data_IF_911374705766
#
_entry.id   IF_911374705766
#
_cell.length_a   1.000
_cell.length_b   1.000
_cell.length_c   1.000
_cell.angle_alpha   90.00
_cell.angle_beta   90.00
_cell.angle_gamma   90.00
#
_symmetry.space_group_name_H-M   'P 1'
#
loop_
_entity.id
_entity.type
_entity.pdbx_description
1 polymer ?
#
# COMPACT_ATOMS: atom_id res chain seq x y z
N UNK A 1 -0.14 11.20 -25.63
CA UNK A 1 -1.12 11.27 -25.37
C UNK A 1 -1.65 10.36 -26.43
N UNK A 2 -3.13 9.32 -25.83
CA UNK A 2 -3.74 8.12 -26.81
C UNK A 2 -5.01 8.70 -27.53
N UNK A 3 -4.98 8.50 -28.89
CA UNK A 3 -5.82 8.86 -29.85
C UNK A 3 -7.04 8.18 -30.26
N UNK A 4 -8.11 8.63 -30.35
CA UNK A 4 -9.39 7.55 -30.81
C UNK A 4 -10.60 7.81 -29.61
N UNK A 5 -11.35 6.78 -30.18
CA UNK A 5 -12.44 7.07 -29.80
C UNK A 5 -12.62 6.64 -27.79
N UNK A 6 -11.65 5.53 -27.99
CA UNK A 6 -11.43 5.38 -26.60
C UNK A 6 -10.17 5.52 -25.70
N UNK A 7 -9.24 6.58 -26.58
CA UNK A 7 -8.13 6.69 -25.94
C UNK A 7 -8.07 7.47 -24.51
N UNK A 8 -8.86 8.17 -24.06
CA UNK A 8 -9.41 8.82 -22.84
C UNK A 8 -9.04 7.98 -21.62
N UNK A 9 -9.15 6.78 -21.91
CA UNK A 9 -9.96 5.44 -20.60
C UNK A 9 -8.26 4.83 -20.93
N UNK A 10 -7.11 4.91 -21.69
CA UNK A 10 -5.65 4.59 -22.00
C UNK A 10 -5.03 6.15 -20.75
N UNK A 11 -4.59 5.93 -19.88
CA UNK A 11 -4.11 6.51 -18.65
C UNK A 11 -2.98 6.71 -18.08
N UNK A 12 -1.85 7.22 -19.26
CA UNK A 12 -0.75 6.92 -19.01
C UNK A 12 -0.24 7.32 -17.12
N UNK A 13 0.55 6.75 -16.55
CA UNK A 13 1.36 7.25 -15.09
C UNK A 13 2.77 7.73 -15.31
N UNK A 14 3.06 8.75 -14.18
CA UNK A 14 4.51 9.07 -13.61
C UNK A 14 4.40 8.22 -12.78
N UNK A 15 6.10 7.53 -12.54
CA UNK A 15 6.43 7.26 -11.63
C UNK A 15 7.34 8.46 -10.80
N UNK A 16 6.47 8.05 -9.53
CA UNK A 16 6.90 9.17 -8.64
C UNK A 16 8.65 8.86 -7.58
N UNK A 17 9.40 9.52 -7.54
CA UNK A 17 10.93 9.46 -7.76
C UNK A 17 11.15 10.02 -6.56
N UNK A 18 10.09 9.72 -5.15
CA UNK A 18 10.44 10.06 -4.06
C UNK A 18 11.19 9.34 -3.11
N UNK A 19 11.97 9.53 -2.29
CA UNK A 19 12.86 9.28 -0.73
C UNK A 19 11.59 8.71 -0.21
N UNK A 20 11.87 8.02 1.03
CA UNK A 20 12.30 6.95 0.90
C UNK A 20 11.31 5.67 0.19
N UNK A 21 10.22 6.00 -0.39
CA UNK A 21 8.85 5.21 -1.24
C UNK A 21 8.61 5.89 -2.17
N UNK A 22 9.97 5.12 -3.34
CA UNK A 22 8.78 5.53 -4.83
C UNK A 22 7.93 4.82 -5.66
N UNK A 23 6.78 5.60 -5.71
CA UNK A 23 5.80 4.68 -6.02
C UNK A 23 5.12 5.35 -7.44
N UNK A 24 4.20 4.28 -7.72
CA UNK A 24 2.88 5.02 -9.00
C UNK A 24 1.22 4.98 -8.29
N UNK A 25 1.14 6.54 -8.09
CA UNK A 25 -0.40 6.35 -7.78
C UNK A 25 -1.50 6.55 -8.77
N UNK A 26 -2.36 5.74 -8.37
CA UNK A 26 -4.13 6.21 -8.93
C UNK A 26 -4.90 6.48 -8.56
N UNK A 27 -5.49 7.92 -8.31
CA UNK A 27 -6.40 8.68 -8.11
C UNK A 27 -7.59 8.64 -8.94
N UNK A 28 -8.55 7.63 -8.06
CA UNK A 28 -10.34 7.12 -8.36
C UNK A 28 -10.44 7.99 -9.12
N UNK A 29 -10.80 9.21 -8.10
CA UNK A 29 -11.89 10.66 -8.78
C UNK A 29 -10.90 10.92 -9.79
N UNK A 30 -9.60 11.74 -9.93
CA UNK A 30 -9.09 12.37 -10.28
C UNK A 30 -8.95 11.78 -11.98
N UNK A 31 -8.22 10.33 -11.89
CA UNK A 31 -7.52 9.45 -13.16
C UNK A 31 -9.01 9.11 -14.07
N UNK A 32 -9.80 8.36 -12.88
CA UNK A 32 -10.92 7.54 -13.69
C UNK A 32 -12.12 7.42 -13.24
N UNK A 33 -12.59 8.63 -12.25
CA UNK A 33 -13.67 8.86 -11.76
C UNK A 33 -14.77 7.84 -11.27
N UNK A 34 -13.94 6.94 -10.78
CA UNK A 34 -14.34 5.64 -9.80
C UNK A 34 -13.71 5.61 -8.35
N UNK A 35 -14.53 4.99 -7.56
CA UNK A 35 -14.43 4.69 -6.16
C UNK A 35 -13.14 4.02 -5.93
N UNK A 36 -12.28 4.06 -6.30
CA UNK A 36 -11.38 3.15 -6.16
C UNK A 36 -9.74 3.60 -6.54
N UNK A 37 -8.84 3.65 -5.28
CA UNK A 37 -7.08 4.25 -5.78
C UNK A 37 -6.71 3.23 -4.99
N UNK A 38 -5.24 2.86 -5.61
CA UNK A 38 -4.23 2.16 -5.76
C UNK A 38 -2.64 2.95 -5.29
N UNK A 39 -2.13 2.81 -4.74
CA UNK A 39 -0.40 2.91 -4.80
C UNK A 39 0.36 1.69 -4.96
N UNK A 40 1.51 1.85 -5.71
CA UNK A 40 2.21 0.51 -5.67
C UNK A 40 3.46 1.20 -5.37
N UNK A 41 4.39 0.98 -4.42
CA UNK A 41 5.18 1.30 -4.11
C UNK A 41 6.56 0.05 -4.11
N UNK A 42 7.64 0.55 -4.33
CA UNK A 42 8.97 -0.07 -4.37
C UNK A 42 9.94 -0.04 -3.24
N UNK A 43 10.06 -0.99 -1.90
CA UNK A 43 10.04 -1.58 -1.34
C UNK A 43 12.12 -2.12 -0.90
N UNK A 44 12.99 -1.14 -0.81
CA UNK A 44 14.05 -1.67 -0.74
C UNK A 44 14.97 -1.91 -0.04
N UNK A 45 14.72 -1.72 1.12
CA UNK A 45 15.25 -1.74 2.07
C UNK A 45 14.69 -1.66 3.64
N UNK A 46 15.35 -2.48 4.80
CA UNK A 46 14.36 -2.48 5.72
C UNK A 46 14.29 -0.61 6.28
N UNK A 47 12.87 -0.27 6.71
CA UNK A 47 12.48 0.60 7.55
C UNK A 47 11.60 0.59 8.31
N UNK A 48 10.73 1.41 9.06
CA UNK A 48 9.33 1.87 9.19
C UNK A 48 8.42 2.50 8.56
N UNK A 49 7.73 2.22 7.82
CA UNK A 49 6.62 2.92 6.71
C UNK A 49 6.06 4.13 7.52
N UNK A 50 5.06 2.84 8.31
CA UNK A 50 3.71 4.03 9.35
C UNK A 50 4.46 3.23 10.73
N UNK A 51 4.90 4.40 11.94
CA UNK A 51 5.23 4.27 13.21
C UNK A 51 3.95 4.62 14.11
N UNK A 52 2.63 5.06 13.68
CA UNK A 52 1.34 5.18 14.91
C UNK A 52 0.75 4.75 13.71
N UNK A 53 -0.14 4.17 14.87
CA UNK A 53 -1.58 3.32 14.40
C UNK A 53 -2.26 4.46 13.86
N UNK A 54 -3.61 3.91 13.00
CA UNK A 54 -4.26 4.62 12.63
C UNK A 54 -5.50 4.16 12.27
N UNK A 55 -6.71 4.41 11.76
CA UNK A 55 -7.65 3.63 10.80
C UNK A 55 -8.22 4.92 9.56
N UNK A 56 -8.99 4.39 8.78
CA UNK A 56 -9.58 4.99 7.70
C UNK A 56 -11.34 4.66 7.52
N UNK A 57 -11.68 5.81 7.35
CA UNK A 57 -13.10 5.55 6.67
C UNK A 57 -13.23 4.66 5.56
N UNK A 58 -13.02 4.16 4.88
CA UNK A 58 -13.32 2.84 3.67
C UNK A 58 -12.44 1.80 4.25
N UNK A 59 -12.98 0.74 3.25
CA UNK A 59 -11.96 -0.29 3.17
C UNK A 59 -10.69 -0.47 2.38
N UNK A 60 -9.57 -1.05 3.08
CA UNK A 60 -8.37 -1.17 2.39
C UNK A 60 -7.37 -2.77 2.41
N UNK A 61 -7.01 -2.32 1.32
CA UNK A 61 -5.81 -4.02 1.13
C UNK A 61 -4.63 -3.32 1.16
N UNK A 62 -3.80 -4.28 1.38
CA UNK A 62 -2.54 -4.29 1.49
C UNK A 62 -1.51 -5.26 0.90
N UNK A 63 -1.06 -5.72 0.16
CA UNK A 63 -0.63 -6.78 -1.15
C UNK A 63 0.91 -6.66 -1.10
N UNK A 64 1.37 -7.71 -0.58
CA UNK A 64 3.25 -8.20 -0.11
C UNK A 64 3.29 -8.89 -1.07
N UNK A 65 4.46 -8.57 -2.23
CA UNK A 65 4.71 -9.50 -3.61
C UNK A 65 6.05 -9.23 -3.96
N UNK A 66 6.62 -10.35 -4.42
CA UNK A 66 7.90 -10.41 -4.92
C UNK A 66 7.68 -9.44 -6.21
N UNK A 67 9.08 -9.13 -5.96
CA UNK A 67 9.30 -8.53 -7.45
C UNK A 67 10.17 -9.38 -8.69
N UNK A 68 10.28 -10.41 -8.06
CA UNK A 68 11.16 -11.49 -9.13
C UNK A 68 10.05 -12.07 -9.97
N UNK A 69 9.73 -12.15 -11.18
CA UNK A 69 8.85 -13.12 -11.92
C UNK A 69 9.59 -14.49 -11.87
N UNK A 70 10.67 -15.04 -11.52
CA UNK A 70 11.03 -16.27 -11.16
C UNK A 70 10.24 -16.83 -9.95
N UNK A 71 10.44 -15.96 -8.89
CA UNK A 71 10.00 -16.61 -7.63
C UNK A 71 8.65 -15.55 -6.98
N UNK A 72 7.78 -15.98 -8.19
CA UNK A 72 6.33 -14.44 -7.24
C UNK A 72 5.99 -15.92 -6.48
N UNK A 73 6.11 -16.48 -5.92
CA UNK A 73 5.59 -17.52 -5.09
C UNK A 73 6.30 -17.15 -3.41
N UNK A 74 7.44 -16.38 -3.61
CA UNK A 74 8.32 -16.22 -2.35
C UNK A 74 8.31 -15.22 -2.07
N UNK A 75 8.77 -13.95 -1.42
CA UNK A 75 8.61 -12.87 -0.82
C UNK A 75 10.14 -13.02 0.02
N UNK A 76 11.07 -12.21 -0.47
CA UNK A 76 12.35 -12.12 0.32
C UNK A 76 12.64 -10.91 1.31
N UNK A 77 11.35 -10.84 2.12
CA UNK A 77 11.35 -10.02 3.53
C UNK A 77 10.76 -10.21 4.48
N UNK A 78 10.79 -9.91 5.43
CA UNK A 78 9.98 -10.09 6.92
C UNK A 78 9.58 -8.78 7.33
N UNK A 79 8.11 -8.70 7.27
CA UNK A 79 7.41 -7.82 7.34
C UNK A 79 6.06 -7.56 8.79
N UNK A 80 6.39 -6.71 9.73
CA UNK A 80 5.21 -6.82 10.72
C UNK A 80 4.66 -5.88 10.93
N UNK A 81 3.10 -6.20 10.98
CA UNK A 81 2.11 -4.95 10.98
C UNK A 81 0.71 -5.23 12.09
N UNK A 82 0.85 -3.99 12.71
CA UNK A 82 0.15 -4.24 14.15
C UNK A 82 -1.43 -4.13 13.40
N UNK A 83 -2.04 -4.84 14.48
CA UNK A 83 -4.14 -4.76 13.74
C UNK A 83 -4.72 -4.79 14.89
N UNK A 84 -5.59 -3.39 15.25
CA UNK A 84 -6.49 -3.93 16.42
C UNK A 84 -5.88 -2.26 17.35
N UNK A 85 -6.65 -1.75 18.18
CA UNK A 85 -6.01 -1.53 19.32
C UNK A 85 -5.46 -1.78 20.06
N UNK A 86 -5.48 -2.89 20.35
CA UNK A 86 -4.22 -3.88 21.18
C UNK A 86 -2.98 -3.81 20.54
N UNK A 87 -2.86 -3.76 19.24
CA UNK A 87 -1.72 -3.46 18.19
C UNK A 87 -0.52 -5.08 17.68
N UNK A 88 -1.91 -6.28 17.74
CA UNK A 88 -1.59 -7.41 17.94
C UNK A 88 -0.78 -7.57 16.68
N UNK A 89 0.62 -7.96 16.81
CA UNK A 89 1.51 -8.13 15.74
C UNK A 89 1.36 -9.33 15.01
N UNK A 90 1.56 -8.74 13.26
CA UNK A 90 1.42 -10.08 12.66
C UNK A 90 2.78 -10.20 11.82
N UNK A 91 3.82 -10.91 11.57
CA UNK A 91 4.74 -11.24 10.99
C UNK A 91 4.13 -11.70 9.16
N UNK A 92 4.97 -11.07 8.30
CA UNK A 92 4.50 -11.46 6.75
C UNK A 92 5.84 -12.34 6.29
N UNK A 93 6.40 -13.22 6.08
CA UNK A 93 7.10 -13.77 5.22
C UNK A 93 6.88 -14.46 3.87
N UNK A 94 5.49 -14.47 3.23
CA UNK A 94 5.64 -14.68 1.98
C UNK A 94 4.66 -13.95 1.57
N UNK A 95 4.41 -14.35 -0.20
CA UNK A 95 3.36 -13.07 -0.32
C UNK A 95 2.06 -13.56 0.04
N UNK A 96 1.46 -12.05 0.48
CA UNK A 96 0.23 -11.84 1.10
C UNK A 96 -0.92 -10.55 1.44
N UNK A 97 -1.65 -10.96 1.27
CA UNK A 97 -2.65 -9.33 1.27
C UNK A 97 -3.22 -9.15 2.61
N UNK A 98 -3.45 -8.03 3.07
CA UNK A 98 -4.28 -7.84 4.46
C UNK A 98 -5.05 -7.22 4.25
N UNK A 99 -6.20 -7.66 4.51
CA UNK A 99 -7.68 -6.97 4.49
C UNK A 99 -7.74 -5.72 5.72
N UNK A 100 -7.95 -4.46 5.39
CA UNK A 100 -8.10 -3.99 6.42
C UNK A 100 -9.20 -3.07 6.59
N UNK A 101 -10.28 -3.81 6.86
CA UNK A 101 -11.98 -3.04 7.10
C UNK A 101 -12.10 -1.62 7.91
N UNK A 102 -12.72 -0.89 7.15
CA UNK A 102 -13.46 0.67 7.50
C UNK A 102 -13.33 0.51 8.90
N UNK A 103 -12.82 1.79 9.52
CA UNK A 103 -12.75 1.71 10.99
C UNK A 103 -11.59 0.91 11.86
N UNK A 104 -10.77 -0.29 10.93
CA UNK A 104 -10.21 -0.84 11.69
C UNK A 104 -8.70 -0.11 12.09
N UNK A 105 -8.11 -0.18 13.49
CA UNK A 105 -6.69 0.33 14.06
C UNK A 105 -5.77 -0.17 13.48
N UNK A 106 -5.04 0.27 12.57
CA UNK A 106 -3.62 -0.74 12.08
C UNK A 106 -2.34 0.09 11.87
N UNK A 107 -1.50 -0.59 11.89
CA UNK A 107 0.03 0.27 12.03
C UNK A 107 0.52 -0.12 13.72
N UNK A 108 1.88 -0.09 13.58
CA UNK A 108 2.89 0.33 12.83
C UNK A 108 3.18 -0.76 11.75
N UNK A 109 3.52 -0.21 10.72
CA UNK A 109 3.93 -1.14 9.42
C UNK A 109 5.80 -0.85 9.10
N UNK A 110 5.95 -2.46 9.48
CA UNK A 110 7.40 -2.09 9.63
C UNK A 110 8.26 -3.21 8.67
N UNK A 111 9.28 -2.69 7.78
CA UNK A 111 10.09 -3.75 7.01
C UNK A 111 10.91 -4.16 7.73
N UNK A 112 10.97 -5.39 8.51
CA UNK A 112 12.28 -5.70 9.44
C UNK A 112 13.71 -6.16 8.68
N UNK A 113 13.04 -6.96 7.61
CA UNK A 113 14.13 -7.23 6.33
C UNK A 113 13.55 -7.48 5.47
N UNK A 114 14.69 -6.93 4.42
CA UNK A 114 14.63 -6.56 2.97
C UNK A 114 15.82 -7.21 2.15
N UNK A 115 15.34 -9.06 1.84
CA UNK A 115 17.06 -9.05 1.07
C UNK A 115 16.95 -8.85 -0.45
N UNK A 116 15.63 -9.31 -1.22
CA UNK A 116 15.52 -8.17 -2.45
C UNK A 116 14.25 -6.95 -2.38
N UNK A 117 14.26 -5.82 -3.13
CA UNK A 117 13.53 -5.15 -3.36
C UNK A 117 11.59 -5.90 -3.81
N UNK A 118 10.93 -5.82 -2.76
CA UNK A 118 9.62 -6.17 -3.01
C UNK A 118 8.75 -5.30 -3.59
N UNK A 119 7.48 -5.86 -3.62
CA UNK A 119 5.94 -4.85 -4.09
C UNK A 119 5.26 -4.39 -2.95
N UNK A 120 4.81 -3.59 -2.36
CA UNK A 120 3.60 -3.42 -1.62
C UNK A 120 2.24 -2.57 -2.38
N UNK A 121 1.65 -2.66 -2.76
CA UNK A 121 0.15 -2.68 -3.52
C UNK A 121 -0.71 -2.41 -2.71
N UNK A 122 -0.66 -1.64 -2.68
CA UNK A 122 -2.02 -0.86 -1.69
C UNK A 122 -3.48 0.36 -2.27
N UNK A 123 -4.18 -0.58 -2.39
CA UNK A 123 -6.19 -0.84 -2.74
C UNK A 123 -6.75 -0.47 -1.78
N UNK A 124 -7.14 1.08 -2.08
CA UNK A 124 -8.18 1.66 -1.18
C UNK A 124 -9.54 1.57 -2.02
N UNK A 125 -10.96 1.47 -1.19
CA UNK A 125 -12.10 1.62 -1.85
C UNK A 125 -12.37 2.64 -1.41
N UNK A 126 -12.19 4.20 -2.03
CA UNK A 126 -12.31 5.28 -1.86
C UNK A 126 -11.76 5.86 -3.27
N UNK A 127 -12.24 7.11 -3.34
CA UNK A 127 -11.80 7.82 -4.66
C UNK A 127 -10.50 8.74 -4.38
N UNK A 128 -10.32 8.67 -3.06
CA UNK A 128 -8.50 8.71 -2.97
C UNK A 128 -7.85 8.53 -1.21
N UNK A 129 -6.93 8.32 -1.12
CA UNK A 129 -6.23 7.83 0.10
C UNK A 129 -6.41 9.07 1.19
N UNK A 130 -6.56 8.83 2.08
CA UNK A 130 -6.64 9.86 2.85
C UNK A 130 -6.82 9.07 4.45
N UNK A 131 -5.93 9.82 5.38
CA UNK A 131 -6.11 9.33 6.44
C UNK A 131 -6.91 10.23 7.89
N UNK A 132 -7.90 9.52 8.38
CA UNK A 132 -8.78 10.57 9.59
C UNK A 132 -7.69 11.46 10.60
N UNK A 133 -7.14 12.09 10.83
CA UNK A 133 -6.38 12.81 11.52
C UNK A 133 -6.55 12.62 12.97
N UNK A 134 -7.88 12.15 13.38
CA UNK A 134 -8.78 12.42 14.74
C UNK A 134 -8.12 10.86 15.02
N UNK A 135 -8.52 9.82 13.67
CA UNK A 135 -8.20 8.16 14.55
C UNK A 135 -6.76 7.94 14.49
N UNK A 136 -5.61 8.93 14.48
CA UNK A 136 -3.83 8.57 14.72
C UNK A 136 -3.96 8.62 16.12
N UNK A 137 -3.37 7.13 16.04
CA UNK A 137 -2.98 7.21 17.38
C UNK A 137 -1.31 7.11 18.48
N UNK A 138 -0.66 7.99 18.66
CA UNK A 138 0.84 8.90 19.05
C UNK A 138 0.75 8.43 20.16
N UNK A 139 1.95 7.22 20.70
CA UNK A 139 2.08 7.44 21.88
C UNK A 139 3.02 8.11 22.47
#
# INVERSE_FOLDING_TARGET
MTQGKYGNLVIPKSFNHVEPWPDLEWVGEADYRSAVSFIITQIREPAVMEEYPHSHDFDMYLHFLSYDPDHMDELPAEIQIGLGEEREMYTITSPASVYIPRGLIHCPLIFKRVDKPIIMFHTTIAPAYAKDPELIIKD
#
